data_IF_590152496689
#
_entry.id   IF_590152496689
#
_cell.length_a   1.000
_cell.length_b   1.000
_cell.length_c   1.000
_cell.angle_alpha   90.00
_cell.angle_beta   90.00
_cell.angle_gamma   90.00
#
_symmetry.space_group_name_H-M   'P 1'
#
loop_
_entity.id
_entity.type
_entity.pdbx_description
1 polymer ?
#
# COMPACT_ATOMS: atom_id res chain seq x y z
N UNK A 1 -34.39 -53.11 -11.59
CA UNK A 1 -35.72 -52.91 -11.16
C UNK A 1 -36.95 -52.47 -12.06
N UNK A 2 -38.13 -52.55 -11.58
CA UNK A 2 -38.58 -52.16 -12.56
C UNK A 2 -39.41 -51.12 -12.93
N UNK A 3 -39.74 -50.45 -14.19
CA UNK A 3 -40.35 -49.76 -14.78
C UNK A 3 -41.82 -49.87 -13.66
N UNK A 4 -42.37 -48.63 -13.67
CA UNK A 4 -44.15 -48.16 -13.55
C UNK A 4 -44.09 -46.49 -14.37
N UNK A 5 -44.34 -47.11 -15.57
CA UNK A 5 -45.32 -45.73 -16.42
C UNK A 5 -46.61 -45.97 -15.95
N UNK A 6 -46.60 -44.65 -15.34
CA UNK A 6 -47.84 -44.38 -14.80
C UNK A 6 -48.83 -43.30 -16.11
N UNK A 7 -49.17 -44.32 -17.19
CA UNK A 7 -50.33 -43.75 -18.48
C UNK A 7 -51.37 -43.55 -17.99
N UNK A 8 -52.23 -42.28 -17.51
CA UNK A 8 -53.12 -42.06 -16.91
C UNK A 8 -53.82 -40.89 -18.21
N UNK A 9 -55.35 -41.58 -18.68
CA UNK A 9 -55.75 -41.10 -20.03
C UNK A 9 -56.18 -39.54 -19.99
N UNK A 10 -56.22 -38.70 -20.98
CA UNK A 10 -57.34 -37.87 -21.37
C UNK A 10 -58.57 -37.87 -20.51
N UNK A 11 -58.79 -36.60 -19.90
CA UNK A 11 -60.39 -35.94 -19.47
C UNK A 11 -59.94 -33.91 -20.23
N UNK A 12 -61.03 -34.47 -21.12
CA UNK A 12 -61.70 -33.04 -21.28
C UNK A 12 -63.35 -33.27 -21.24
N UNK A 13 -64.05 -32.06 -20.63
CA UNK A 13 -64.27 -30.91 -21.30
C UNK A 13 -63.73 -29.85 -20.41
N UNK A 14 -64.12 -28.38 -20.55
CA UNK A 14 -64.54 -27.32 -20.79
C UNK A 14 -64.35 -26.20 -20.78
N UNK A 15 -65.25 -25.22 -21.75
CA UNK A 15 -65.56 -23.97 -21.67
C UNK A 15 -64.66 -22.82 -21.05
N UNK A 16 -63.98 -21.91 -21.53
CA UNK A 16 -64.28 -20.59 -20.95
C UNK A 16 -63.40 -19.62 -20.48
N UNK A 17 -62.27 -19.87 -19.63
CA UNK A 17 -61.52 -19.09 -19.72
C UNK A 17 -60.41 -19.20 -20.35
N UNK A 18 -59.17 -18.19 -20.34
CA UNK A 18 -57.74 -17.70 -20.67
C UNK A 18 -57.00 -18.96 -20.06
N UNK A 19 -56.70 -20.15 -19.12
CA UNK A 19 -55.84 -20.74 -18.25
C UNK A 19 -54.84 -20.08 -18.59
N UNK A 20 -54.40 -18.60 -18.13
CA UNK A 20 -52.97 -18.55 -18.31
C UNK A 20 -52.18 -19.01 -17.03
N UNK A 21 -52.19 -20.28 -16.90
CA UNK A 21 -51.48 -20.90 -16.30
C UNK A 21 -50.64 -22.09 -17.28
N UNK A 22 -49.42 -22.03 -17.16
CA UNK A 22 -48.46 -23.24 -17.64
C UNK A 22 -47.51 -23.90 -16.99
N UNK A 23 -47.51 -25.65 -17.35
CA UNK A 23 -46.81 -26.53 -16.31
C UNK A 23 -45.49 -26.14 -16.85
N UNK A 24 -44.97 -26.85 -15.22
CA UNK A 24 -43.41 -26.42 -14.83
C UNK A 24 -43.03 -27.70 -15.36
N UNK A 25 -42.07 -27.68 -15.99
CA UNK A 25 -41.03 -28.71 -16.88
C UNK A 25 -39.56 -28.94 -15.86
N UNK A 26 -39.54 -28.02 -15.44
CA UNK A 26 -38.01 -28.21 -14.03
C UNK A 26 -37.85 -27.72 -13.13
N UNK A 27 -37.75 -27.64 -12.30
CA UNK A 27 -37.77 -26.96 -11.07
C UNK A 27 -36.17 -27.22 -10.46
N UNK A 28 -35.32 -26.19 -10.31
CA UNK A 28 -33.44 -26.24 -9.60
C UNK A 28 -33.73 -25.23 -8.54
N UNK A 29 -33.15 -25.65 -7.46
CA UNK A 29 -32.67 -24.62 -6.61
C UNK A 29 -31.26 -23.78 -6.73
N UNK A 30 -31.66 -22.46 -7.31
CA UNK A 30 -30.01 -21.69 -7.30
C UNK A 30 -29.36 -21.41 -5.74
N UNK A 31 -27.97 -20.99 -5.46
CA UNK A 31 -27.79 -19.89 -4.35
C UNK A 31 -26.78 -18.83 -4.62
N UNK A 32 -27.56 -17.61 -4.72
CA UNK A 32 -27.18 -16.86 -4.62
C UNK A 32 -26.55 -16.03 -3.45
N UNK A 33 -25.21 -15.39 -3.48
CA UNK A 33 -24.25 -14.92 -2.35
C UNK A 33 -24.20 -13.29 -2.32
N UNK A 34 -24.87 -12.63 -1.71
CA UNK A 34 -24.64 -11.44 -2.13
C UNK A 34 -23.33 -10.99 -0.82
N UNK A 35 -22.09 -10.38 -1.15
CA UNK A 35 -21.31 -9.84 -0.88
C UNK A 35 -20.94 -8.54 -0.65
N UNK A 36 -20.70 -8.19 0.33
CA UNK A 36 -20.45 -6.43 0.79
C UNK A 36 -19.06 -6.68 1.52
N UNK A 37 -18.31 -5.59 1.31
CA UNK A 37 -17.11 -4.99 1.51
C UNK A 37 -17.56 -3.70 2.78
N UNK A 38 -17.20 -4.47 4.01
CA UNK A 38 -17.52 -3.30 4.99
C UNK A 38 -16.19 -3.38 5.51
N UNK A 39 -15.86 -1.77 5.83
CA UNK A 39 -14.77 -1.66 7.06
C UNK A 39 -14.91 -1.90 7.95
N UNK A 40 -14.35 -2.69 8.54
CA UNK A 40 -14.06 -3.21 10.28
C UNK A 40 -12.91 -2.32 10.34
N UNK A 41 -12.84 -1.59 11.67
CA UNK A 41 -12.03 -1.02 12.20
C UNK A 41 -11.93 -1.63 13.63
N UNK A 42 -10.50 -1.91 13.84
CA UNK A 42 -9.97 -2.05 15.40
C UNK A 42 -9.02 -1.43 15.84
N UNK A 43 -8.74 -1.02 17.32
CA UNK A 43 -7.78 -0.84 17.52
C UNK A 43 -6.12 -1.78 18.17
N UNK A 44 -5.43 -0.65 17.27
CA UNK A 44 -4.11 -2.04 17.27
C UNK A 44 -2.46 -1.23 18.03
N UNK A 45 -2.52 -1.61 18.70
CA UNK A 45 -1.07 -1.13 19.38
C UNK A 45 0.19 -0.80 18.39
N UNK A 46 0.29 0.17 18.34
CA UNK A 46 1.84 1.03 17.28
C UNK A 46 2.74 1.36 18.43
N UNK A 47 3.85 1.28 18.00
CA UNK A 47 4.88 1.57 18.24
C UNK A 47 5.43 2.82 17.72
N UNK A 48 6.29 3.81 18.66
CA UNK A 48 6.87 4.71 17.78
C UNK A 48 7.59 4.27 16.71
N UNK A 49 8.13 3.40 16.51
CA UNK A 49 9.62 2.90 15.44
C UNK A 49 8.08 2.55 14.36
N UNK A 50 7.24 1.96 14.38
CA UNK A 50 6.11 1.48 13.23
C UNK A 50 5.56 2.54 12.85
N UNK A 51 5.41 3.71 13.37
CA UNK A 51 4.82 5.24 13.39
C UNK A 51 5.74 5.92 13.03
N UNK A 52 6.84 5.99 12.81
CA UNK A 52 8.13 6.64 12.40
C UNK A 52 8.70 6.17 11.17
N UNK A 53 8.71 4.21 10.60
CA UNK A 53 8.47 4.33 9.33
C UNK A 53 7.27 4.21 8.88
N UNK A 54 6.13 4.48 9.34
CA UNK A 54 5.14 4.65 8.04
C UNK A 54 5.26 6.42 7.61
N UNK A 55 5.54 6.75 8.72
CA UNK A 55 6.10 8.52 8.04
C UNK A 55 6.66 8.81 7.22
N UNK A 56 7.77 7.77 7.81
CA UNK A 56 9.13 7.74 6.67
C UNK A 56 8.81 7.44 5.20
N UNK A 57 7.93 6.58 5.16
CA UNK A 57 7.60 5.43 3.79
C UNK A 57 6.76 6.77 3.11
N UNK A 58 5.72 7.16 3.89
CA UNK A 58 4.72 8.18 3.39
C UNK A 58 5.45 9.77 2.76
N UNK A 59 6.76 10.11 3.00
CA UNK A 59 7.26 11.10 2.68
C UNK A 59 7.90 10.88 1.30
N UNK A 60 7.59 12.33 0.55
CA UNK A 60 8.17 12.17 -1.17
C UNK A 60 9.57 11.83 -1.03
N UNK A 61 10.12 11.34 -2.22
CA UNK A 61 11.53 10.80 -2.30
C UNK A 61 12.31 12.10 -1.93
N UNK A 62 12.18 13.81 -2.32
CA UNK A 62 12.95 14.64 -2.04
C UNK A 62 13.05 14.88 -0.86
N UNK A 63 12.44 15.06 0.08
CA UNK A 63 12.46 15.11 1.85
C UNK A 63 13.37 13.67 2.29
N UNK A 64 13.48 12.43 1.24
CA UNK A 64 13.86 11.33 2.16
C UNK A 64 15.59 11.37 1.94
N UNK A 65 15.87 12.32 0.61
CA UNK A 65 16.91 11.82 -0.13
C UNK A 65 17.96 13.55 -0.47
N UNK A 66 17.16 14.29 0.19
CA UNK A 66 17.73 15.71 -0.21
C UNK A 66 19.52 15.79 0.59
N UNK A 67 19.91 15.17 2.00
CA UNK A 67 20.43 15.32 3.04
C UNK A 67 21.83 15.07 1.95
N UNK A 68 21.81 13.52 1.31
CA UNK A 68 22.34 12.80 0.60
C UNK A 68 23.00 13.57 -0.09
N UNK A 69 21.82 13.78 -1.14
CA UNK A 69 22.58 14.40 -2.30
C UNK A 69 23.23 15.63 -2.46
N UNK A 70 22.44 16.48 -1.19
CA UNK A 70 23.41 17.71 -0.95
C UNK A 70 24.85 17.95 -0.45
N UNK A 71 24.50 17.00 0.38
CA UNK A 71 26.08 16.47 0.90
C UNK A 71 27.08 15.38 -0.23
N UNK A 72 26.32 14.68 -0.85
CA UNK A 72 27.49 14.24 -1.75
C UNK A 72 28.16 15.35 -2.72
N UNK A 73 27.06 16.38 -3.28
CA UNK A 73 27.33 17.31 -3.85
C UNK A 73 28.58 18.24 -3.87
N UNK A 74 28.51 19.01 -2.39
CA UNK A 74 29.18 19.69 -1.56
C UNK A 74 31.08 18.89 -1.59
N UNK A 75 30.67 17.43 -0.89
CA UNK A 75 31.47 16.45 -0.81
C UNK A 75 32.50 16.34 -2.12
N UNK A 76 31.82 16.13 -3.14
CA UNK A 76 32.26 15.95 -4.34
C UNK A 76 33.03 16.99 -5.21
N UNK A 77 32.52 18.47 -4.83
CA UNK A 77 32.66 20.28 -5.00
C UNK A 77 33.72 20.29 -4.42
N UNK A 78 34.24 20.18 -2.83
CA UNK A 78 35.43 20.34 -1.97
C UNK A 78 36.21 19.67 -2.32
N UNK A 79 36.02 17.91 -3.03
CA UNK A 79 37.11 17.42 -3.36
C UNK A 79 38.22 17.41 -4.67
N UNK A 80 37.07 18.24 -5.37
CA UNK A 80 37.54 18.97 -6.78
C UNK A 80 38.27 19.79 -6.58
N UNK A 81 38.03 21.17 -5.33
CA UNK A 81 38.83 22.30 -4.99
C UNK A 81 40.11 21.84 -4.79
N UNK A 82 39.83 20.76 -4.24
CA UNK A 82 41.91 20.14 -3.37
C UNK A 82 42.38 19.21 -4.01
N UNK A 83 41.93 18.98 -5.30
CA UNK A 83 42.60 18.10 -6.22
C UNK A 83 42.82 18.67 -7.59
N UNK A 84 42.44 19.81 -7.80
CA UNK A 84 42.37 20.69 -8.89
C UNK A 84 43.95 21.06 -9.25
N UNK A 85 44.25 21.29 -7.56
CA UNK A 85 45.84 21.81 -8.18
C UNK A 85 47.10 20.64 -7.82
N UNK A 86 46.82 19.19 -8.00
CA UNK A 86 47.63 18.34 -7.90
C UNK A 86 48.71 18.32 -9.04
N UNK A 87 49.78 18.24 -9.08
CA UNK A 87 51.19 17.99 -10.01
C UNK A 87 51.41 17.08 -10.68
N UNK A 88 51.58 16.93 -11.57
CA UNK A 88 51.89 15.26 -12.19
C UNK A 88 51.83 14.06 -11.39
N UNK A 89 52.65 13.83 -10.73
CA UNK A 89 53.12 12.21 -9.70
C UNK A 89 51.54 12.42 -9.05
N UNK A 90 50.96 13.10 -8.83
CA UNK A 90 49.36 13.07 -7.95
C UNK A 90 48.14 12.58 -8.68
N UNK A 91 48.32 13.73 -9.98
CA UNK A 91 47.13 13.57 -10.95
C UNK A 91 46.62 12.46 -10.66
N UNK A 92 46.83 11.00 -10.71
CA UNK A 92 45.76 9.66 -10.79
C UNK A 92 44.90 9.47 -9.32
N UNK A 93 45.19 10.02 -8.30
CA UNK A 93 44.49 10.72 -7.03
C UNK A 93 43.26 11.57 -7.22
N UNK A 94 43.13 11.99 -8.14
CA UNK A 94 42.24 12.98 -8.83
C UNK A 94 40.62 12.91 -8.93
N UNK A 95 40.21 11.55 -9.14
CA UNK A 95 38.76 11.11 -9.07
C UNK A 95 38.92 10.37 -8.05
N UNK A 96 39.98 9.56 -7.52
CA UNK A 96 39.63 8.58 -6.66
C UNK A 96 39.29 9.48 -4.91
N UNK A 97 39.90 10.86 -4.96
CA UNK A 97 39.89 12.04 -3.95
C UNK A 97 38.36 12.67 -4.00
N UNK A 98 37.82 12.64 -5.44
CA UNK A 98 36.43 13.62 -5.98
C UNK A 98 35.08 12.29 -5.51
N UNK A 99 35.44 11.32 -5.81
CA UNK A 99 34.74 10.26 -5.15
C UNK A 99 34.56 10.00 -3.62
N UNK A 100 35.70 9.59 -2.90
CA UNK A 100 35.78 10.15 -1.82
C UNK A 100 35.41 11.29 -0.63
N UNK A 101 35.24 12.19 -1.41
CA UNK A 101 34.27 13.27 -1.55
C UNK A 101 33.38 13.29 -1.07
N UNK A 102 32.52 12.58 -1.92
CA UNK A 102 31.12 12.35 -2.45
C UNK A 102 30.60 11.25 -1.57
N UNK A 103 31.28 10.21 -1.31
CA UNK A 103 31.07 9.31 -0.30
C UNK A 103 31.26 10.05 1.24
N UNK A 104 31.84 10.56 1.25
CA UNK A 104 31.80 10.85 2.94
C UNK A 104 30.98 12.18 3.50
N UNK A 105 30.51 12.97 1.98
CA UNK A 105 29.22 13.72 2.24
C UNK A 105 28.20 13.42 1.47
N UNK A 106 27.92 12.36 1.36
CA UNK A 106 26.68 11.13 1.39
C UNK A 106 26.46 11.07 2.94
N UNK A 107 27.27 10.55 3.68
CA UNK A 107 27.42 10.01 4.74
C UNK A 107 27.34 11.49 5.84
N UNK A 108 27.84 12.15 5.91
CA UNK A 108 28.14 13.47 6.90
C UNK A 108 26.78 14.82 6.71
N UNK A 109 26.42 14.70 5.51
CA UNK A 109 25.27 15.32 5.55
C UNK A 109 26.20 17.16 4.97
N UNK A 110 25.01 17.84 4.51
CA UNK A 110 25.76 19.04 3.76
C UNK A 110 26.30 19.88 5.17
N UNK A 111 25.76 20.09 5.88
CA UNK A 111 26.40 20.92 7.34
C UNK A 111 27.57 20.42 7.95
N UNK A 112 27.70 19.16 8.04
CA UNK A 112 29.41 18.88 8.20
C UNK A 112 30.14 18.98 6.94
N UNK A 113 29.79 18.94 5.68
CA UNK A 113 30.91 19.40 4.82
C UNK A 113 30.99 20.48 4.64
N UNK A 114 30.29 21.30 4.74
CA UNK A 114 30.29 23.26 4.97
C UNK A 114 31.08 23.53 6.23
N UNK A 115 30.99 22.94 7.07
CA UNK A 115 31.18 23.33 8.40
C UNK A 115 32.63 22.99 8.63
N UNK A 116 33.31 21.57 7.67
CA UNK A 116 34.31 21.33 8.23
C UNK A 116 35.15 21.98 7.17
N UNK A 117 34.40 22.70 5.65
CA UNK A 117 35.74 23.21 4.70
C UNK A 117 35.97 24.95 5.18
N UNK A 118 35.10 25.23 5.91
CA UNK A 118 35.07 26.91 6.72
C UNK A 118 36.16 26.89 8.32
N UNK A 119 35.93 25.62 8.56
CA UNK A 119 37.25 25.44 9.35
C UNK A 119 38.38 25.14 8.89
N UNK A 120 38.57 24.42 8.53
CA UNK A 120 39.67 24.17 7.48
C UNK A 120 40.47 25.48 6.64
N UNK A 121 39.72 25.98 6.30
CA UNK A 121 39.86 27.43 5.38
C UNK A 121 40.03 28.65 6.46
N UNK A 122 39.51 28.87 7.52
CA UNK A 122 40.06 29.17 8.78
C UNK A 122 41.59 29.17 9.42
N UNK A 123 41.65 27.62 9.09
CA UNK A 123 42.76 27.18 10.15
C UNK A 123 44.40 27.29 9.27
N UNK A 124 43.81 27.07 7.57
CA UNK A 124 45.02 27.40 6.82
C UNK A 124 45.11 28.92 6.45
N UNK A 125 44.44 29.75 7.06
CA UNK A 125 44.62 30.90 7.05
C UNK A 125 45.63 31.55 8.34
N UNK A 126 45.33 31.44 9.21
CA UNK A 126 45.95 31.65 10.69
C UNK A 126 47.11 30.75 10.21
N UNK A 127 47.48 29.63 10.39
CA UNK A 127 48.34 28.53 10.63
C UNK A 127 48.93 27.94 9.64
N UNK A 128 48.97 28.09 8.02
CA UNK A 128 48.72 27.20 7.31
C UNK A 128 49.60 26.08 7.08
N UNK A 129 51.07 26.00 8.14
CA UNK A 129 52.04 25.09 7.76
C UNK A 129 51.07 24.07 9.19
N UNK A 130 50.23 23.66 9.90
CA UNK A 130 49.93 23.48 11.38
C UNK A 130 48.51 22.28 10.72
N UNK A 131 49.08 21.36 9.97
CA UNK A 131 48.06 20.25 9.16
C UNK A 131 47.06 19.93 10.17
N UNK A 132 47.84 19.42 11.59
CA UNK A 132 47.06 18.49 12.67
C UNK A 132 45.56 19.48 13.39
N UNK A 133 46.19 21.15 13.30
CA UNK A 133 45.57 21.84 13.96
C UNK A 133 44.36 21.93 13.00
N UNK A 134 44.59 21.84 11.48
CA UNK A 134 44.03 22.16 10.34
C UNK A 134 42.59 20.94 10.63
N UNK A 135 43.19 19.89 10.45
CA UNK A 135 42.24 18.63 10.64
C UNK A 135 40.96 18.63 11.82
N UNK A 136 41.99 19.19 13.14
CA UNK A 136 41.43 19.18 14.24
C UNK A 136 40.10 20.76 13.97
N UNK A 137 40.34 21.56 13.70
CA UNK A 137 39.67 23.08 13.14
C UNK A 137 38.31 22.28 12.01
N UNK A 138 38.79 21.62 11.40
CA UNK A 138 37.56 21.08 9.95
C UNK A 138 36.54 20.30 10.94
N UNK A 139 36.99 19.12 12.15
CA UNK A 139 36.42 18.53 12.59
C UNK A 139 35.43 19.28 13.46
N UNK A 140 36.14 20.33 14.24
CA UNK A 140 35.04 21.01 14.96
C UNK A 140 34.05 22.01 14.04
N UNK A 141 34.35 22.81 13.24
CA UNK A 141 33.47 23.14 12.31
C UNK A 141 32.48 22.16 11.51
N UNK A 142 33.02 21.09 11.24
CA UNK A 142 32.08 20.34 10.63
C UNK A 142 30.46 19.93 12.16
N UNK A 143 31.55 19.40 13.38
CA UNK A 143 30.41 19.30 14.21
C UNK A 143 29.58 20.01 14.28
N UNK A 144 29.92 21.99 14.29
CA UNK A 144 28.93 22.50 14.29
C UNK A 144 28.19 23.25 13.41
N UNK A 145 28.50 23.09 12.20
CA UNK A 145 27.68 23.02 10.38
C UNK A 145 26.67 21.64 10.80
N UNK A 146 27.13 20.68 11.16
CA UNK A 146 25.65 19.67 11.59
C UNK A 146 25.04 20.16 12.59
N UNK A 147 25.52 20.11 13.48
CA UNK A 147 24.56 21.00 14.71
C UNK A 147 23.88 22.05 14.07
N UNK A 148 24.24 23.46 13.31
CA UNK A 148 23.17 23.89 12.72
C UNK A 148 22.29 23.93 12.06
N UNK A 149 22.31 22.68 11.20
CA UNK A 149 21.66 22.34 10.20
C UNK A 149 20.51 21.18 10.45
N UNK A 150 21.16 20.53 11.32
CA UNK A 150 20.03 20.07 12.17
C UNK A 150 19.06 21.22 12.74
N UNK A 151 19.66 22.41 13.54
CA UNK A 151 18.54 23.01 14.15
C UNK A 151 17.99 24.01 12.96
N UNK A 152 18.36 23.89 11.71
CA UNK A 152 16.91 24.92 10.83
C UNK A 152 16.87 23.65 9.95
N UNK A 153 16.92 22.59 10.00
CA UNK A 153 16.62 21.58 9.43
C UNK A 153 16.40 19.91 10.07
N UNK A 154 15.45 19.84 10.99
CA UNK A 154 15.13 18.89 12.08
C UNK A 154 14.67 17.62 11.11
N UNK A 155 15.75 16.46 11.78
CA UNK A 155 15.31 15.35 11.08
C UNK A 155 13.92 14.55 11.41
N UNK A 156 13.20 14.69 10.26
CA UNK A 156 11.53 14.08 10.87
C UNK A 156 11.15 12.75 10.29
N UNK A 157 11.03 11.73 10.63
CA UNK A 157 11.15 11.33 11.54
C UNK A 157 12.61 10.97 12.32
N UNK A 158 13.00 10.72 13.40
CA UNK A 158 14.37 10.65 14.12
C UNK A 158 15.13 9.26 13.27
N UNK A 159 16.08 9.55 12.89
CA UNK A 159 17.00 8.49 11.75
C UNK A 159 17.15 7.32 13.15
N UNK A 160 17.00 8.00 14.65
CA UNK A 160 17.34 6.62 15.05
C UNK A 160 16.60 5.26 15.67
N UNK A 161 14.91 6.06 15.99
CA UNK A 161 14.03 5.16 15.32
C UNK A 161 13.63 4.22 13.81
N UNK A 162 14.61 4.79 12.86
CA UNK A 162 14.15 4.11 11.70
C UNK A 162 15.54 2.98 11.77
N UNK A 163 16.94 3.40 12.67
CA UNK A 163 17.96 2.56 12.27
C UNK A 163 17.17 0.88 13.03
N UNK A 164 18.42 0.10 12.21
CA UNK A 164 18.34 -1.58 12.62
C UNK A 164 18.17 -2.01 13.46
N UNK A 165 17.57 -2.89 14.58
CA UNK A 165 18.17 -3.09 16.17
C UNK A 165 19.37 -4.21 15.55
N UNK A 166 20.54 -3.84 16.18
CA UNK A 166 21.48 -5.05 17.10
C UNK A 166 21.24 -6.12 17.69
N UNK A 167 21.06 -7.23 17.02
CA UNK A 167 21.18 -8.23 18.33
C UNK A 167 22.10 -8.38 19.42
N UNK A 168 21.17 -8.09 20.66
CA UNK A 168 21.80 -8.09 21.68
C UNK A 168 22.06 -7.26 22.90
N UNK A 169 21.74 -5.61 21.65
CA UNK A 169 21.40 -4.40 22.30
C UNK A 169 19.74 -4.26 23.00
N UNK A 170 19.72 -3.75 24.13
CA UNK A 170 18.49 -3.81 24.11
C UNK A 170 17.68 -2.43 23.61
N UNK A 171 16.39 -2.94 23.12
CA UNK A 171 15.56 -2.25 22.48
C UNK A 171 15.65 -0.98 24.10
N UNK A 172 15.80 0.77 23.17
CA UNK A 172 15.57 2.49 23.89
C UNK A 172 14.11 2.23 24.00
N UNK A 173 13.59 2.76 24.94
CA UNK A 173 12.19 2.95 25.25
C UNK A 173 11.27 3.42 24.47
N UNK A 174 9.92 2.61 24.24
CA UNK A 174 9.43 3.28 23.05
C UNK A 174 8.08 3.47 24.14
N UNK A 175 7.67 4.64 23.23
CA UNK A 175 5.75 4.55 23.37
C UNK A 175 5.15 4.03 22.42
N UNK A 176 3.82 3.56 23.01
CA UNK A 176 3.17 2.57 22.44
C UNK A 176 1.70 3.60 22.26
N UNK A 177 1.21 3.50 20.78
CA UNK A 177 0.12 4.34 20.74
C UNK A 177 -1.22 3.23 20.73
N UNK A 178 -2.28 3.86 21.00
CA UNK A 178 -3.68 3.13 20.04
C UNK A 178 -4.27 3.66 18.95
N UNK A 179 -3.79 3.19 17.78
CA UNK A 179 -4.19 3.62 16.59
C UNK A 179 -5.32 3.04 16.30
N UNK A 180 -6.39 3.18 15.28
CA UNK A 180 -7.16 2.88 14.87
C UNK A 180 -7.15 2.59 13.85
N UNK A 181 -7.11 1.31 13.30
CA UNK A 181 -6.86 0.22 11.87
C UNK A 181 -8.16 -0.08 11.27
N UNK A 182 -8.33 0.60 10.12
CA UNK A 182 -9.26 -0.02 9.14
C UNK A 182 -9.42 -0.68 8.56
N UNK A 183 -9.58 -2.12 8.04
CA UNK A 183 -9.28 -3.18 6.89
C UNK A 183 -10.54 -3.44 5.89
N UNK A 184 -10.71 -3.61 5.10
CA UNK A 184 -11.93 -3.66 4.32
C UNK A 184 -12.07 -5.28 4.54
N UNK A 185 -13.27 -5.73 5.04
CA UNK A 185 -13.48 -7.19 5.87
C UNK A 185 -14.60 -7.68 4.49
N UNK A 186 -14.38 -8.64 3.95
CA UNK A 186 -15.45 -9.44 2.56
C UNK A 186 -16.34 -10.33 3.52
N UNK A 187 -17.68 -9.54 3.88
CA UNK A 187 -18.38 -10.41 4.95
C UNK A 187 -19.63 -10.83 3.70
N UNK A 188 -20.00 -12.26 4.17
CA UNK A 188 -21.25 -12.54 3.18
C UNK A 188 -22.90 -11.98 4.13
N UNK A 189 -23.37 -11.27 3.59
CA UNK A 189 -24.43 -10.86 4.40
C UNK A 189 -25.81 -11.78 4.45
N UNK A 190 -25.82 -12.26 3.28
CA UNK A 190 -26.92 -13.49 3.83
C UNK A 190 -27.21 -14.65 1.67
N UNK A 191 -27.20 -15.38 2.32
CA UNK A 191 -27.50 -16.99 1.01
C UNK A 191 -29.17 -16.67 0.71
N UNK A 192 -29.51 -16.27 -0.38
CA UNK A 192 -30.84 -16.44 -1.24
C UNK A 192 -30.62 -17.78 -1.92
N UNK A 193 -31.66 -18.40 -1.66
CA UNK A 193 -31.64 -19.93 -2.19
C UNK A 193 -32.98 -19.55 -2.95
N UNK A 194 -33.39 -18.67 -4.03
CA UNK A 194 -34.63 -18.96 -5.16
C UNK A 194 -34.58 -20.46 -6.04
N UNK A 195 -35.66 -20.71 -6.43
CA UNK A 195 -35.80 -21.71 -7.35
C UNK A 195 -35.92 -20.81 -8.68
N UNK A 196 -34.89 -21.42 -9.70
CA UNK A 196 -35.16 -21.12 -11.02
C UNK A 196 -35.68 -22.51 -11.46
N UNK A 197 -37.14 -21.97 -12.35
CA UNK A 197 -37.88 -22.91 -12.57
C UNK A 197 -38.38 -22.80 -13.78
N UNK A 198 -38.21 -23.84 -15.12
CA UNK A 198 -38.40 -23.62 -16.34
C UNK A 198 -39.30 -24.19 -16.73
N UNK A 199 -39.98 -23.62 -18.03
CA UNK A 199 -41.56 -23.74 -18.44
C UNK A 199 -41.44 -23.49 -20.13
N UNK A 200 -42.34 -23.84 -20.97
CA UNK A 200 -42.83 -23.74 -21.75
C UNK A 200 -44.20 -22.71 -22.33
N UNK A 201 -43.98 -21.59 -22.73
CA UNK A 201 -44.60 -20.73 -23.43
C UNK A 201 -44.80 -20.65 -25.03
N UNK A 202 -45.73 -20.46 -25.90
CA UNK A 202 -45.69 -20.45 -27.20
C UNK A 202 -44.43 -21.17 -27.90
N UNK A 203 -44.18 -22.23 -27.69
CA UNK A 203 -43.34 -23.19 -27.91
C UNK A 203 -41.33 -23.13 -27.55
N UNK A 204 -41.75 -22.31 -27.00
CA UNK A 204 -39.90 -21.40 -26.57
C UNK A 204 -40.23 -22.35 -25.02
N UNK A 205 -38.64 -22.44 -24.20
CA UNK A 205 -38.44 -22.71 -23.14
C UNK A 205 -38.04 -21.64 -22.61
N UNK A 206 -38.47 -21.21 -21.28
CA UNK A 206 -38.12 -19.96 -20.44
C UNK A 206 -38.02 -20.09 -19.17
N UNK A 207 -37.17 -19.45 -18.31
CA UNK A 207 -36.55 -20.09 -17.43
C UNK A 207 -36.64 -18.40 -16.02
N UNK A 208 -37.64 -18.45 -15.42
CA UNK A 208 -37.73 -17.46 -14.41
C UNK A 208 -37.53 -17.53 -12.94
N UNK A 209 -36.75 -16.86 -12.26
CA UNK A 209 -36.57 -17.38 -10.70
C UNK A 209 -37.59 -17.00 -9.83
N UNK A 210 -38.34 -17.67 -8.73
CA UNK A 210 -39.23 -17.93 -7.77
C UNK A 210 -38.61 -18.10 -6.12
N UNK A 211 -39.28 -16.80 -4.90
CA UNK A 211 -38.78 -17.19 -4.09
C UNK A 211 -39.09 -18.23 -3.16
N UNK A 212 -40.14 -18.79 -3.60
CA UNK A 212 -40.68 -19.89 -2.74
C UNK A 212 -41.25 -21.58 -3.88
N UNK A 213 -41.04 -22.32 -3.65
CA UNK A 213 -41.25 -23.41 -4.48
C UNK A 213 -42.70 -23.04 -5.27
N UNK A 214 -43.10 -22.94 -6.29
CA UNK A 214 -44.22 -22.83 -7.21
C UNK A 214 -45.49 -23.20 -7.44
N UNK A 215 -44.86 -25.24 -7.55
CA UNK A 215 -45.42 -26.43 -7.46
C UNK A 215 -45.98 -26.87 -9.15
N UNK A 216 -46.54 -27.13 -9.86
CA UNK A 216 -46.98 -28.10 -10.93
C UNK A 216 -47.30 -27.19 -11.93
N UNK A 217 -47.99 -25.89 -11.40
CA UNK A 217 -48.26 -24.72 -12.65
C UNK A 217 -48.20 -23.32 -11.98
N UNK A 218 -47.48 -22.97 -13.08
CA UNK A 218 -47.60 -21.07 -12.98
C UNK A 218 -48.25 -20.18 -13.63
N UNK A 219 -48.74 -19.02 -12.76
CA UNK A 219 -49.46 -18.07 -13.30
C UNK A 219 -48.45 -17.51 -14.33
N UNK A 220 -48.87 -16.84 -15.78
CA UNK A 220 -48.47 -16.15 -16.53
C UNK A 220 -48.79 -14.30 -16.71
N UNK A 221 -48.34 -13.43 -17.08
CA UNK A 221 -49.27 -12.37 -17.11
C UNK A 221 -49.33 -12.20 -18.83
N UNK A 222 -49.78 -11.67 -19.33
CA UNK A 222 -50.01 -11.15 -20.79
C UNK A 222 -48.52 -11.79 -21.63
N UNK A 223 -47.95 -10.91 -21.34
CA UNK A 223 -46.65 -11.27 -22.09
C UNK A 223 -45.95 -12.47 -21.83
N UNK A 224 -46.28 -13.80 -21.18
CA UNK A 224 -45.51 -14.89 -20.79
C UNK A 224 -44.82 -14.95 -20.04
N UNK A 225 -44.69 -14.17 -19.53
CA UNK A 225 -43.80 -13.55 -18.14
C UNK A 225 -44.47 -14.18 -16.29
N UNK A 226 -43.68 -15.25 -15.92
CA UNK A 226 -44.79 -15.52 -14.46
C UNK A 226 -45.00 -13.94 -13.33
N UNK A 227 -46.04 -13.91 -12.88
CA UNK A 227 -46.54 -13.10 -11.91
C UNK A 227 -46.36 -13.37 -10.78
N UNK A 228 -45.33 -13.87 -9.96
CA UNK A 228 -44.88 -13.89 -8.92
C UNK A 228 -42.84 -14.24 -9.02
N UNK A 229 -42.40 -13.45 -10.35
CA UNK A 229 -41.01 -13.48 -10.56
C UNK A 229 -40.52 -13.24 -9.42
N UNK A 230 -39.38 -13.54 -8.81
CA UNK A 230 -38.18 -12.63 -8.24
C UNK A 230 -37.35 -11.90 -9.52
N UNK A 231 -36.68 -10.71 -9.00
CA UNK A 231 -35.85 -9.75 -9.98
C UNK A 231 -34.66 -10.17 -9.05
N UNK A 232 -33.52 -9.94 -9.67
CA UNK A 232 -32.20 -9.98 -9.01
C UNK A 232 -31.92 -8.79 -8.26
#
# INVERSE_FOLDING_TARGET
>A
MQLHAASQRLSRPASGQPDNTVAVLAVTQEVFRKTEKTNVCWQTIVSDRERAQRQYESQPWLVKYWQPLLGGVLGGLVGYHFTRNYGEPSQKWFYPTIAAGIGVGVLAGPGMVAGAYLGGTVAQHFWPEKLPLTIILSMVGGILGDGLMKLLFPDNPPKELLAPVQPGVYLPDQQFYLETTCMPTTRVLYTEKPYRVTYKYQGEERSALFKYYPGERIELNETGWPVKEMKP
#
